data_IF_618546721960
#
_entry.id   IF_618546721960
#
_cell.length_a   1.000
_cell.length_b   1.000
_cell.length_c   1.000
_cell.angle_alpha   90.00
_cell.angle_beta   90.00
_cell.angle_gamma   90.00
#
_symmetry.space_group_name_H-M   'P 1'
#
loop_
_entity.id
_entity.type
_entity.pdbx_description
1 polymer ?
#
# COMPACT_ATOMS: atom_id res chain seq x y z
N UNK A 1 0.79 -9.02 6.64
CA UNK A 1 1.81 -8.75 5.86
C UNK A 1 3.23 -9.80 5.28
N UNK A 2 2.93 -10.47 5.86
CA UNK A 2 4.04 -11.78 5.37
C UNK A 2 3.72 -12.33 4.09
N UNK A 3 2.80 -11.96 3.62
CA UNK A 3 2.67 -12.82 1.79
C UNK A 3 3.41 -11.88 0.95
N UNK A 4 3.23 -10.39 1.34
CA UNK A 4 4.13 -9.44 -0.04
C UNK A 4 5.06 -10.02 -0.26
N UNK A 5 6.33 -9.88 0.75
CA UNK A 5 7.17 -10.47 0.30
C UNK A 5 8.03 -11.32 -0.33
N UNK A 6 7.34 -12.50 -0.15
CA UNK A 6 6.91 -13.75 -1.03
C UNK A 6 6.54 -13.87 -2.52
N UNK A 7 5.37 -12.52 -2.48
CA UNK A 7 5.17 -12.40 -3.96
C UNK A 7 6.22 -12.20 -4.76
N UNK A 8 6.67 -10.94 -3.65
CA UNK A 8 7.98 -10.13 -4.51
C UNK A 8 9.26 -11.01 -5.32
N UNK A 9 9.68 -11.59 -4.52
CA UNK A 9 10.73 -12.61 -4.48
C UNK A 9 10.08 -13.43 -5.45
N UNK A 10 9.34 -14.17 -5.50
CA UNK A 10 8.41 -15.21 -6.58
C UNK A 10 8.34 -14.05 -7.96
N UNK A 11 7.99 -12.80 -8.32
CA UNK A 11 7.47 -12.12 -9.78
C UNK A 11 9.12 -11.63 -9.92
N UNK A 12 9.82 -11.03 -9.42
CA UNK A 12 11.22 -11.11 -9.72
C UNK A 12 11.82 -12.21 -10.11
N UNK A 13 11.46 -13.15 -9.42
CA UNK A 13 12.41 -14.86 -9.29
C UNK A 13 13.83 -14.65 -8.55
N UNK A 14 14.01 -13.75 -7.60
CA UNK A 14 15.04 -13.52 -7.04
C UNK A 14 14.57 -14.19 -5.63
N UNK A 15 16.01 -14.84 -4.93
CA UNK A 15 15.97 -15.17 -3.26
C UNK A 15 16.46 -14.24 -2.79
N UNK A 16 15.80 -13.70 -1.91
CA UNK A 16 16.46 -12.80 -0.87
C UNK A 16 16.66 -13.70 0.69
N UNK A 17 18.20 -13.87 1.10
CA UNK A 17 18.20 -14.96 2.12
C UNK A 17 17.98 -14.64 2.95
N UNK A 18 17.06 -14.88 3.99
CA UNK A 18 16.79 -14.75 5.27
C UNK A 18 18.09 -14.75 6.84
N UNK A 19 18.57 -13.87 6.14
CA UNK A 19 19.96 -13.19 7.17
C UNK A 19 19.67 -11.84 7.33
N UNK A 20 18.61 -10.76 7.14
CA UNK A 20 18.54 -9.31 6.72
C UNK A 20 17.50 -9.73 8.09
N UNK A 21 18.15 -8.28 9.21
CA UNK A 21 17.10 -7.74 10.27
C UNK A 21 16.10 -6.97 9.50
N UNK A 22 14.75 -8.20 10.08
CA UNK A 22 13.45 -7.56 9.81
C UNK A 22 12.67 -6.49 11.13
N UNK A 23 12.57 -5.00 10.32
CA UNK A 23 11.73 -4.53 11.13
C UNK A 23 9.76 -5.21 10.62
N UNK A 24 9.50 -5.13 11.71
CA UNK A 24 7.74 -5.64 11.35
C UNK A 24 7.24 -4.90 11.88
N UNK A 25 5.74 -4.26 11.50
CA UNK A 25 5.02 -2.91 11.59
C UNK A 25 3.40 -3.55 11.15
N UNK A 26 2.44 -3.50 12.22
CA UNK A 26 1.13 -3.58 12.11
C UNK A 26 0.40 -2.26 11.22
N UNK A 27 1.28 -0.85 10.85
CA UNK A 27 0.54 0.08 10.49
C UNK A 27 1.19 0.51 9.47
N UNK A 28 0.73 0.91 8.12
CA UNK A 28 1.13 1.45 7.31
C UNK A 28 2.37 2.99 7.20
N UNK A 29 1.44 3.33 8.26
CA UNK A 29 2.10 4.72 8.31
C UNK A 29 3.17 4.66 9.23
N UNK A 30 3.13 3.54 10.60
CA UNK A 30 4.60 3.19 11.06
C UNK A 30 6.09 2.77 10.10
N UNK A 31 5.26 2.16 8.65
CA UNK A 31 6.10 1.57 7.95
C UNK A 31 6.27 2.67 7.11
N UNK A 32 5.86 3.01 6.40
CA UNK A 32 6.16 4.58 5.89
C UNK A 32 7.64 5.39 6.62
N UNK A 33 6.92 5.65 7.81
CA UNK A 33 8.15 6.08 8.65
C UNK A 33 9.20 6.08 8.97
N UNK A 34 9.32 4.57 8.90
CA UNK A 34 10.74 3.82 9.42
C UNK A 34 11.35 3.65 7.62
N UNK A 35 10.70 3.81 7.01
CA UNK A 35 11.75 3.83 5.77
C UNK A 35 12.17 5.76 5.52
N UNK A 36 11.43 6.65 5.81
CA UNK A 36 11.61 7.62 5.99
C UNK A 36 12.76 7.63 6.70
N UNK A 37 12.69 7.15 7.92
CA UNK A 37 14.02 7.54 8.95
C UNK A 37 15.23 6.59 8.43
N UNK A 38 15.20 6.11 7.10
CA UNK A 38 16.17 5.30 7.11
C UNK A 38 16.69 4.01 7.71
N UNK A 39 15.25 3.52 7.97
CA UNK A 39 15.80 1.85 8.42
C UNK A 39 15.47 0.88 7.44
N UNK A 40 16.02 1.14 6.19
CA UNK A 40 16.18 -0.15 5.03
C UNK A 40 14.58 0.38 3.95
N UNK A 41 14.65 -0.56 3.62
CA UNK A 41 13.61 -0.82 2.34
C UNK A 41 12.42 -1.06 2.91
N UNK A 42 11.34 -1.12 1.64
CA UNK A 42 9.80 -1.66 2.39
C UNK A 42 8.74 -1.77 1.27
N UNK A 43 8.13 -2.72 0.86
CA UNK A 43 7.04 -2.90 0.21
C UNK A 43 5.18 -1.94 0.46
N UNK A 44 5.79 -0.64 -0.18
CA UNK A 44 4.24 0.03 0.18
C UNK A 44 3.62 0.24 -0.73
N UNK A 45 2.28 0.56 -0.38
CA UNK A 45 1.39 1.10 -1.35
C UNK A 45 1.69 2.27 -2.07
N UNK A 46 1.51 2.56 -3.48
CA UNK A 46 1.86 3.76 -4.04
C UNK A 46 1.52 5.29 -4.04
N UNK A 47 0.01 4.78 -3.33
CA UNK A 47 -0.97 5.99 -3.02
C UNK A 47 -0.64 6.68 -1.97
N UNK A 48 0.40 6.04 -0.95
CA UNK A 48 0.64 6.36 0.23
C UNK A 48 1.93 7.14 0.27
N UNK A 49 2.77 6.69 -0.85
CA UNK A 49 3.73 7.55 -0.78
C UNK A 49 4.36 8.41 -1.82
N UNK A 50 2.92 8.87 -2.96
CA UNK A 50 3.33 9.15 -4.56
C UNK A 50 4.04 10.61 -3.91
N UNK A 51 3.44 11.78 -3.06
CA UNK A 51 4.06 12.94 -2.65
C UNK A 51 4.97 12.35 -2.24
N UNK A 52 6.29 11.87 -1.63
CA UNK A 52 7.52 11.51 -1.30
C UNK A 52 8.58 11.24 -2.17
N UNK A 53 7.69 10.47 -2.96
CA UNK A 53 8.48 10.01 -4.38
C UNK A 53 9.03 11.31 -5.33
N UNK A 54 7.39 11.86 -5.67
CA UNK A 54 7.52 13.52 -6.20
C UNK A 54 8.56 14.27 -5.19
N UNK A 55 8.32 14.44 -4.26
CA UNK A 55 9.25 15.41 -3.48
C UNK A 55 10.80 14.90 -3.57
N UNK A 56 11.35 13.74 -3.23
CA UNK A 56 12.69 13.14 -3.64
C UNK A 56 12.82 12.30 -2.27
N UNK A 57 12.24 12.47 -1.08
CA UNK A 57 12.28 12.15 0.09
C UNK A 57 12.33 10.78 -0.03
N UNK A 58 11.39 10.06 -0.70
CA UNK A 58 12.03 8.41 -1.29
C UNK A 58 12.30 8.31 -2.44
N UNK A 59 12.84 6.99 -3.04
CA UNK A 59 13.00 6.55 -3.93
C UNK A 59 12.69 5.07 -3.78
N UNK A 60 12.20 4.58 -5.82
CA UNK A 60 12.23 3.59 -5.78
C UNK A 60 13.14 2.64 -6.24
N UNK A 61 13.62 2.12 -5.77
CA UNK A 61 15.16 0.98 -5.96
C UNK A 61 15.17 0.25 -7.00
N UNK A 62 13.56 -0.26 -7.45
CA UNK A 62 13.39 -1.20 -7.98
C UNK A 62 11.88 -0.41 -8.95
N UNK A 63 12.33 -0.82 -10.18
CA UNK A 63 11.09 0.33 -11.37
C UNK A 63 9.89 -1.11 -11.70
N UNK A 64 9.76 -2.11 -10.32
CA UNK A 64 8.62 -3.10 -10.01
C UNK A 64 7.42 -2.81 -9.25
N UNK A 65 6.26 -3.15 -9.80
CA UNK A 65 5.18 -2.65 -8.87
C UNK A 65 4.33 -4.21 -9.25
N UNK A 66 3.44 -4.55 -8.48
CA UNK A 66 2.79 -5.18 -8.60
C UNK A 66 1.16 -5.12 -8.01
N UNK A 67 0.35 -5.81 -8.31
CA UNK A 67 -1.52 -5.72 -7.60
C UNK A 67 -1.21 -5.77 -6.38
N UNK A 68 -1.78 -4.79 -5.53
CA UNK A 68 -1.98 -5.06 -4.17
C UNK A 68 -2.86 -6.05 -3.77
N UNK A 69 -2.37 -7.61 -2.18
CA UNK A 69 -2.96 -8.51 -2.57
C UNK A 69 -4.37 -8.22 -1.55
N UNK A 70 -4.49 -6.75 -1.27
CA UNK A 70 -5.97 -6.70 -0.11
C UNK A 70 -6.23 -5.00 -1.04
N UNK A 71 -7.45 -5.15 -0.82
CA UNK A 71 -7.87 -3.64 -2.12
C UNK A 71 -8.95 -3.10 -0.83
N UNK A 72 -9.36 -2.18 -0.87
CA UNK A 72 -10.01 -0.83 -0.27
C UNK A 72 -11.96 -1.45 -0.78
N UNK A 73 -12.73 -1.19 -0.08
CA UNK A 73 -14.15 -1.75 -0.18
C UNK A 73 -14.78 -0.76 0.35
N UNK A 74 -16.08 -0.16 0.05
CA UNK A 74 -17.22 0.90 0.53
C UNK A 74 -18.06 -0.80 1.06
N UNK A 75 -18.01 -0.49 2.28
CA UNK A 75 -18.93 -1.91 3.57
C UNK A 75 -20.23 -0.93 3.64
N UNK A 76 -21.33 -1.27 3.18
CA UNK A 76 -22.76 -1.08 4.09
C UNK A 76 -23.42 -1.99 4.06
N UNK A 77 -24.68 -2.39 4.77
CA UNK A 77 -25.67 -3.32 4.48
C UNK A 77 -26.44 -3.02 3.52
N UNK A 78 -26.86 -3.63 2.53
CA UNK A 78 -27.59 -3.77 1.34
C UNK A 78 -28.80 -2.40 0.81
N UNK A 79 -29.03 -2.27 2.04
CA UNK A 79 -30.63 -1.25 2.29
C UNK A 79 -29.61 0.16 2.45
N UNK A 80 -28.56 0.76 3.23
CA UNK A 80 -27.87 1.48 2.95
C UNK A 80 -27.48 2.04 2.13
N UNK A 81 -27.13 1.38 0.98
CA UNK A 81 -26.83 2.03 -0.54
C UNK A 81 -28.08 2.27 -1.15
N UNK A 82 -29.08 2.66 -1.10
CA UNK A 82 -30.22 3.05 -1.38
C UNK A 82 -30.70 4.37 -1.08
N UNK A 83 -29.98 4.92 0.43
CA UNK A 83 -30.17 5.83 1.15
C UNK A 83 -29.70 7.28 0.00
N UNK A 84 -29.97 7.98 0.45
CA UNK A 84 -29.88 9.36 -0.56
C UNK A 84 -28.06 10.02 -0.24
N UNK A 85 -28.33 10.11 0.99
CA UNK A 85 -26.90 10.14 1.63
C UNK A 85 -25.63 9.32 1.56
N UNK A 86 -25.76 8.05 1.21
CA UNK A 86 -24.82 6.93 1.01
C UNK A 86 -24.50 7.19 -0.55
N UNK A 87 -25.30 7.25 -0.99
CA UNK A 87 -25.25 7.33 -2.87
C UNK A 87 -24.53 8.80 -3.02
N UNK A 88 -25.05 9.78 -2.40
CA UNK A 88 -24.36 10.87 -2.43
C UNK A 88 -22.60 10.48 -1.96
N UNK A 89 -22.16 9.92 -1.13
CA UNK A 89 -20.81 9.95 -0.36
C UNK A 89 -20.35 8.89 -1.60
N UNK A 90 -21.02 7.51 -1.97
CA UNK A 90 -20.30 6.83 -3.00
C UNK A 90 -19.60 7.10 -4.48
N UNK A 91 -21.09 8.65 -4.28
CA UNK A 91 -20.62 9.26 -5.57
C UNK A 91 -19.31 9.90 -5.31
N UNK A 92 -19.33 10.62 -4.71
CA UNK A 92 -18.19 11.49 -4.29
C UNK A 92 -16.64 10.74 -3.95
N UNK A 93 -17.04 9.69 -3.73
CA UNK A 93 -15.62 9.20 -3.66
C UNK A 93 -15.08 8.48 -4.33
N UNK A 94 -16.07 7.72 -5.06
CA UNK A 94 -15.64 7.02 -6.71
C UNK A 94 -15.07 8.27 -7.49
N UNK A 95 -15.45 9.79 -7.32
CA UNK A 95 -14.82 10.38 -8.38
C UNK A 95 -13.12 11.36 -8.09
N UNK A 96 -13.45 10.93 -6.81
CA UNK A 96 -12.01 11.35 -6.03
C UNK A 96 -10.81 10.37 -6.55
N UNK A 97 -10.95 9.08 -6.53
CA UNK A 97 -10.17 7.95 -6.93
C UNK A 97 -10.38 7.36 -8.24
N UNK A 98 -10.71 7.78 -8.54
CA UNK A 98 -11.01 7.79 -10.27
C UNK A 98 -9.70 8.68 -10.67
#
# INVERSE_FOLDING_TARGET
>A
MQGSWTEFQKALGIDIPDIAIKLAVNEASAQVEAVLAGRGISLVRHTLVADMLEAGLLIRPINFSMPAEYHYYLVAPEAKFRTEKVRAFVSWISSEIS
#
